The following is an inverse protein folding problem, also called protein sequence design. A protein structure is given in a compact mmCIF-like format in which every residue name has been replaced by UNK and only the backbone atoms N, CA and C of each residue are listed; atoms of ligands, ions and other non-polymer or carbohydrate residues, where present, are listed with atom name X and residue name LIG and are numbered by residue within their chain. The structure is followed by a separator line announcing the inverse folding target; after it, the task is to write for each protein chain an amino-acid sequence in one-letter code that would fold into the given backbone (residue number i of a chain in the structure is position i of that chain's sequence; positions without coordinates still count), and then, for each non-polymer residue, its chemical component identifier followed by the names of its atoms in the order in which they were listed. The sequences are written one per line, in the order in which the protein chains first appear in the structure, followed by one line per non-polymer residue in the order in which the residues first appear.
data_IF_864412620190
#
_entry.id   IF_864412620190
#
_cell.length_a   1.000
_cell.length_b   1.000
_cell.length_c   1.000
_cell.angle_alpha   90.00
_cell.angle_beta   90.00
_cell.angle_gamma   90.00
#
_symmetry.space_group_name_H-M   'P 1'
#
loop_
_entity.id
_entity.type
_entity.pdbx_description
1 polymer ?
#
# COMPACT_ATOMS: atom_id res chain seq x y z
N UNK A 1 -58.15 -47.30 4.19
CA UNK A 1 -57.25 -46.36 4.90
C UNK A 1 -56.40 -46.68 5.86
N UNK A 2 -55.31 -46.96 6.27
CA UNK A 2 -54.52 -46.94 7.05
C UNK A 2 -54.71 -46.19 8.08
N UNK A 3 -55.40 -46.34 9.66
CA UNK A 3 -55.42 -45.48 10.56
C UNK A 3 -54.23 -44.84 11.40
N UNK A 4 -53.13 -45.66 11.41
CA UNK A 4 -51.97 -45.94 11.79
C UNK A 4 -50.86 -44.68 11.13
N UNK A 5 -51.24 -45.13 9.60
CA UNK A 5 -50.15 -44.15 8.73
C UNK A 5 -50.90 -42.95 8.57
N UNK A 6 -52.01 -42.70 8.75
CA UNK A 6 -52.69 -41.34 9.23
C UNK A 6 -52.50 -40.38 10.37
N UNK A 7 -51.93 -41.25 11.28
CA UNK A 7 -51.38 -40.64 12.88
C UNK A 7 -50.25 -40.35 12.67
N UNK A 8 -49.57 -41.23 12.25
CA UNK A 8 -48.28 -40.83 11.46
C UNK A 8 -47.65 -39.57 10.76
N UNK A 9 -48.39 -39.36 9.85
CA UNK A 9 -48.71 -38.03 8.87
C UNK A 9 -49.07 -37.06 9.66
N UNK A 10 -49.95 -37.05 10.34
CA UNK A 10 -50.27 -35.58 11.17
C UNK A 10 -49.41 -35.67 12.12
N UNK A 11 -48.99 -36.50 13.28
CA UNK A 11 -47.95 -36.11 13.94
C UNK A 11 -46.93 -36.22 13.13
N UNK A 12 -46.25 -36.35 12.02
CA UNK A 12 -44.55 -35.60 11.57
C UNK A 12 -45.30 -34.02 10.62
N UNK A 13 -46.39 -34.15 10.40
CA UNK A 13 -46.77 -32.49 9.65
C UNK A 13 -46.95 -31.46 11.17
N UNK A 14 -47.29 -31.64 12.38
CA UNK A 14 -47.63 -31.13 13.56
C UNK A 14 -45.83 -31.22 13.98
N UNK A 15 -45.07 -31.74 13.87
CA UNK A 15 -43.83 -32.14 14.32
C UNK A 15 -42.77 -31.07 13.38
N UNK A 16 -43.34 -30.94 12.06
CA UNK A 16 -42.60 -30.16 11.19
C UNK A 16 -43.06 -28.80 11.55
N UNK A 17 -44.41 -28.25 11.84
CA UNK A 17 -44.73 -26.95 11.59
C UNK A 17 -44.51 -27.05 13.18
N UNK A 18 -43.72 -27.45 14.10
CA UNK A 18 -43.34 -26.83 15.46
C UNK A 18 -41.96 -26.76 15.30
N UNK A 19 -41.38 -27.38 14.31
CA UNK A 19 -39.56 -26.66 14.06
C UNK A 19 -39.57 -25.12 13.63
N UNK A 20 -38.79 -24.94 14.96
CA UNK A 20 -38.46 -23.78 14.13
C UNK A 20 -37.78 -23.55 13.27
N UNK A 21 -37.88 -22.22 12.14
CA UNK A 21 -37.12 -22.39 11.20
C UNK A 21 -35.67 -21.73 11.70
N UNK A 22 -34.83 -22.14 11.06
CA UNK A 22 -33.24 -21.64 10.84
C UNK A 22 -32.80 -21.28 9.43
N UNK A 23 -31.34 -20.42 10.05
CA UNK A 23 -30.79 -20.49 8.56
C UNK A 23 -29.41 -21.17 8.65
N UNK A 24 -29.48 -21.89 7.16
CA UNK A 24 -28.48 -22.31 6.63
C UNK A 24 -26.97 -21.71 6.94
N UNK A 25 -26.35 -20.98 7.78
CA UNK A 25 -25.80 -19.41 7.62
C UNK A 25 -24.32 -20.10 7.27
N UNK A 26 -23.70 -21.51 6.77
CA UNK A 26 -22.83 -21.78 5.47
C UNK A 26 -23.37 -21.99 4.04
N UNK A 27 -24.23 -21.45 3.90
CA UNK A 27 -24.62 -21.53 2.42
C UNK A 27 -25.42 -19.96 1.88
N UNK A 28 -25.32 -19.22 3.51
CA UNK A 28 -25.65 -17.91 3.08
C UNK A 28 -24.70 -17.27 2.61
N UNK A 29 -24.63 -16.15 1.36
CA UNK A 29 -23.57 -15.70 0.50
C UNK A 29 -23.16 -14.93 -0.44
N UNK A 30 -22.57 -14.15 -0.44
CA UNK A 30 -21.95 -13.29 -1.58
C UNK A 30 -21.11 -12.35 -0.83
N UNK A 31 -20.66 -12.05 -2.17
CA UNK A 31 -19.10 -10.91 -2.11
C UNK A 31 -18.81 -9.74 -3.38
N UNK A 32 -17.94 -9.43 -3.48
CA UNK A 32 -17.91 -8.38 -4.62
C UNK A 32 -17.36 -8.92 -6.33
N UNK A 33 -17.34 -10.34 -6.24
CA UNK A 33 -16.76 -11.13 -7.17
C UNK A 33 -17.75 -10.97 -8.35
N UNK A 34 -17.42 -11.35 -9.72
CA UNK A 34 -18.24 -10.99 -10.87
C UNK A 34 -19.61 -12.33 -10.75
N UNK A 35 -18.89 -12.92 -9.70
CA UNK A 35 -20.35 -14.07 -9.22
C UNK A 35 -21.54 -13.73 -9.03
N UNK A 36 -21.34 -12.18 -8.11
CA UNK A 36 -22.21 -11.76 -7.67
C UNK A 36 -22.54 -10.41 -7.73
N UNK A 37 -21.61 -9.46 -8.39
CA UNK A 37 -22.03 -8.27 -8.64
C UNK A 37 -21.11 -8.04 -10.19
N UNK A 38 -22.11 -8.01 -10.99
CA UNK A 38 -22.24 -8.34 -12.49
C UNK A 38 -22.91 -6.94 -13.40
N UNK A 39 -22.17 -6.14 -14.36
CA UNK A 39 -20.61 -6.32 -13.60
C UNK A 39 -19.86 -6.33 -12.72
N UNK A 40 -18.60 -6.26 -12.14
CA UNK A 40 -17.68 -6.67 -10.80
C UNK A 40 -17.33 -5.24 -10.58
N UNK A 41 -17.02 -4.40 -11.72
CA UNK A 41 -16.84 -2.72 -11.73
C UNK A 41 -17.52 -2.56 -12.72
N UNK A 42 -18.70 -1.79 -12.45
CA UNK A 42 -20.03 -1.11 -12.93
C UNK A 42 -19.67 0.19 -13.51
N UNK A 43 -19.85 0.72 -14.60
CA UNK A 43 -19.73 2.62 -14.60
C UNK A 43 -20.84 2.95 -14.34
N UNK A 44 -20.40 4.63 -14.17
CA UNK A 44 -21.60 5.49 -13.96
C UNK A 44 -23.02 5.15 -14.51
N UNK A 45 -24.21 5.82 -14.18
CA UNK A 45 -25.43 5.57 -14.90
C UNK A 45 -25.74 4.14 -15.77
N UNK A 46 -24.95 3.23 -15.49
CA UNK A 46 -25.41 1.64 -15.70
C UNK A 46 -26.58 0.96 -14.54
N UNK A 47 -26.43 -0.31 -15.29
CA UNK A 47 -27.18 -1.17 -14.40
C UNK A 47 -26.42 -2.40 -14.09
N UNK A 48 -26.47 -2.44 -12.69
CA UNK A 48 -25.56 -3.83 -12.15
C UNK A 48 -26.49 -4.25 -11.35
N UNK A 49 -26.11 -6.00 -11.53
CA UNK A 49 -27.24 -7.37 -11.01
C UNK A 49 -26.46 -7.62 -9.62
N UNK A 50 -26.85 -7.80 -8.23
CA UNK A 50 -26.52 -7.92 -7.43
C UNK A 50 -26.89 -9.18 -7.17
N UNK A 51 -26.40 -10.53 -6.67
CA UNK A 51 -27.11 -11.40 -6.51
C UNK A 51 -26.14 -12.04 -4.71
N UNK A 52 -27.25 -12.96 -4.17
CA UNK A 52 -27.11 -13.51 -2.70
C UNK A 52 -27.50 -15.39 -3.36
N UNK A 53 -26.76 -15.87 -2.60
CA UNK A 53 -26.60 -17.68 -2.77
C UNK A 53 -27.46 -17.89 -1.21
N UNK A 54 -28.06 -18.73 -1.18
CA UNK A 54 -28.70 -19.09 -0.10
C UNK A 54 -28.90 -20.83 0.03
N UNK A 55 -28.73 -21.67 0.91
CA UNK A 55 -29.14 -23.15 0.88
C UNK A 55 -30.36 -23.24 0.10
N UNK A 56 -30.83 -24.52 -0.69
CA UNK A 56 -32.11 -24.92 -1.72
C UNK A 56 -33.12 -24.77 -0.73
N UNK A 57 -34.33 -24.42 -1.12
CA UNK A 57 -35.55 -23.95 -0.14
C UNK A 57 -35.37 -24.02 1.08
N UNK A 58 -34.07 -23.11 1.48
CA UNK A 58 -34.09 -22.86 3.22
C UNK A 58 -34.58 -20.97 3.33
N UNK A 59 -34.75 -20.41 2.43
CA UNK A 59 -35.05 -19.13 2.74
C UNK A 59 -36.33 -18.83 1.96
N UNK A 60 -37.01 -17.56 2.80
CA UNK A 60 -38.30 -17.29 1.78
C UNK A 60 -38.27 -16.07 1.05
N UNK A 61 -37.61 -15.04 1.47
CA UNK A 61 -37.12 -14.02 1.11
C UNK A 61 -35.96 -13.52 0.86
N UNK A 62 -35.26 -13.42 0.34
CA UNK A 62 -34.09 -12.30 0.43
C UNK A 62 -34.33 -10.79 -0.07
N UNK A 63 -34.05 -9.31 0.51
CA UNK A 63 -33.92 -8.26 0.34
C UNK A 63 -32.92 -7.57 0.24
N UNK A 64 -32.49 -6.70 -0.61
CA UNK A 64 -31.23 -6.10 -0.57
C UNK A 64 -31.91 -4.94 -0.11
N UNK A 65 -30.92 -4.14 0.91
CA UNK A 65 -30.74 -3.01 1.14
C UNK A 65 -30.15 -2.22 1.25
N UNK A 66 -30.85 -0.85 0.56
CA UNK A 66 -29.95 0.28 0.24
C UNK A 66 -30.51 1.53 0.33
N UNK A 67 -30.05 2.51 1.12
CA UNK A 67 -30.75 4.06 1.54
C UNK A 67 -31.25 3.62 2.06
N UNK A 68 -31.47 2.40 2.98
CA UNK A 68 -32.61 3.00 3.94
C UNK A 68 -34.29 1.76 3.30
N UNK A 69 -34.22 1.91 2.04
CA UNK A 69 -35.37 0.97 1.34
C UNK A 69 -34.63 -0.28 0.95
N UNK A 70 -35.92 -1.43 1.03
CA UNK A 70 -35.96 -2.91 1.07
C UNK A 70 -36.51 -3.38 -0.67
N UNK A 71 -35.26 -3.85 -1.13
CA UNK A 71 -35.88 -4.37 -2.28
C UNK A 71 -35.78 -5.67 -2.40
N UNK A 72 -36.83 -6.23 -2.84
CA UNK A 72 -37.20 -7.72 -2.80
C UNK A 72 -36.57 -7.95 -4.13
N UNK A 73 -35.58 -9.29 -3.62
CA UNK A 73 -34.42 -9.71 -4.92
C UNK A 73 -35.85 -10.76 -5.26
N UNK A 74 -35.33 -11.32 -6.65
CA UNK A 74 -35.99 -12.92 -6.92
C UNK A 74 -35.06 -13.97 -7.44
N UNK A 75 -35.53 -15.10 -6.96
CA UNK A 75 -34.90 -16.19 -6.87
C UNK A 75 -34.64 -16.42 -8.74
N UNK A 76 -33.40 -16.43 -9.13
CA UNK A 76 -33.05 -16.31 -10.68
C UNK A 76 -32.70 -18.02 -10.92
N UNK A 77 -32.00 -18.80 -10.41
CA UNK A 77 -31.26 -20.01 -10.26
C UNK A 77 -31.78 -21.16 -9.49
N UNK A 78 -31.57 -21.99 -8.83
CA UNK A 78 -31.32 -23.15 -7.98
C UNK A 78 -30.41 -24.12 -9.01
N UNK A 79 -29.09 -24.16 -8.17
CA UNK A 79 -27.97 -25.07 -8.73
C UNK A 79 -27.61 -26.19 -7.85
N UNK A 80 -27.09 -27.35 -8.12
CA UNK A 80 -26.78 -28.03 -6.92
C UNK A 80 -27.54 -28.41 -5.80
N UNK A 81 -27.23 -27.47 -3.96
CA UNK A 81 -27.56 -27.53 -3.20
C UNK A 81 -28.26 -26.16 -2.91
N UNK A 82 -28.12 -25.48 -3.79
CA UNK A 82 -27.76 -23.76 -3.37
C UNK A 82 -29.51 -22.97 -4.46
N UNK A 83 -29.73 -22.51 -3.72
CA UNK A 83 -30.77 -21.02 -4.47
C UNK A 83 -30.12 -19.91 -4.52
N UNK A 84 -30.29 -19.05 -5.56
CA UNK A 84 -29.51 -17.77 -5.92
C UNK A 84 -30.50 -16.52 -6.46
N UNK A 85 -30.33 -15.66 -5.83
CA UNK A 85 -31.13 -14.39 -5.88
C UNK A 85 -30.64 -13.31 -6.35
N UNK A 86 -31.10 -12.57 -7.08
CA UNK A 86 -30.93 -11.27 -7.97
C UNK A 86 -31.43 -10.19 -7.61
N UNK A 87 -31.30 -9.05 -7.53
CA UNK A 87 -31.53 -7.42 -7.64
C UNK A 87 -31.27 -6.79 -8.75
N UNK A 88 -31.23 -6.45 -9.84
CA UNK A 88 -31.31 -5.51 -11.31
C UNK A 88 -31.22 -3.72 -10.14
N UNK A 89 -30.14 -3.20 -9.92
CA UNK A 89 -30.06 -1.60 -9.72
C UNK A 89 -29.65 -0.68 -10.69
N UNK A 90 -29.83 0.19 -11.10
CA UNK A 90 -29.72 1.41 -11.96
C UNK A 90 -28.75 2.32 -10.55
N UNK A 91 -27.52 2.31 -11.37
CA UNK A 91 -26.39 2.92 -10.38
C UNK A 91 -26.47 4.75 -10.67
N UNK A 92 -26.32 5.68 -10.45
CA UNK A 92 -25.67 6.74 -10.58
C UNK A 92 -24.19 7.06 -10.75
N UNK A 93 -23.76 8.24 -10.05
CA UNK A 93 -22.32 8.42 -10.14
C UNK A 93 -22.03 8.52 -8.48
N UNK A 94 -22.36 8.17 -7.66
CA UNK A 94 -22.42 8.30 -5.99
C UNK A 94 -22.47 6.45 -5.82
N UNK A 95 -21.45 6.88 -4.70
CA UNK A 95 -21.19 5.38 -3.59
C UNK A 95 -22.57 4.67 -3.56
N UNK A 96 -22.59 3.54 -3.78
CA UNK A 96 -23.82 2.92 -2.56
C UNK A 96 -23.33 1.91 -1.90
N UNK A 97 -23.75 1.83 -0.60
CA UNK A 97 -23.29 1.40 0.34
C UNK A 97 -24.84 0.16 0.43
N UNK A 98 -24.59 -0.80 0.84
CA UNK A 98 -26.06 -2.20 0.76
C UNK A 98 -25.60 -3.19 1.62
N UNK A 99 -26.56 -4.05 2.29
CA UNK A 99 -26.57 -5.10 2.57
C UNK A 99 -28.02 -5.89 2.73
N UNK A 100 -28.15 -7.18 3.44
CA UNK A 100 -28.99 -8.05 3.06
C UNK A 100 -30.17 -8.40 4.06
N UNK A 101 -31.26 -8.17 3.64
CA UNK A 101 -32.26 -8.87 5.04
C UNK A 101 -32.87 -9.99 4.70
N UNK A 102 -32.16 -11.04 5.31
CA UNK A 102 -32.59 -12.71 4.79
C UNK A 102 -34.12 -12.93 6.10
N UNK A 103 -35.16 -13.63 5.22
CA UNK A 103 -36.12 -14.03 5.96
C UNK A 103 -36.49 -15.77 5.95
N UNK A 104 -36.78 -16.85 6.81
CA UNK A 104 -37.79 -17.73 7.31
C UNK A 104 -38.57 -18.17 7.65
N UNK A 105 -39.93 -17.64 7.85
CA UNK A 105 -40.84 -17.91 8.68
C UNK A 105 -40.97 -16.72 9.15
N UNK A 106 -40.75 -17.02 10.70
CA UNK A 106 -40.75 -15.75 11.46
C UNK A 106 -39.16 -15.22 11.80
N UNK A 107 -38.33 -15.54 11.42
CA UNK A 107 -37.17 -14.96 11.99
C UNK A 107 -36.47 -14.32 10.78
N UNK A 108 -35.51 -13.12 10.73
CA UNK A 108 -35.07 -12.34 10.16
C UNK A 108 -33.75 -12.34 10.76
N UNK A 109 -32.58 -12.27 9.92
CA UNK A 109 -31.31 -11.94 9.69
C UNK A 109 -30.89 -11.12 9.18
N UNK A 110 -29.89 -10.42 9.40
CA UNK A 110 -28.74 -9.45 8.54
C UNK A 110 -27.31 -9.88 7.73
N UNK A 111 -27.37 -9.96 6.57
CA UNK A 111 -26.33 -10.23 6.00
C UNK A 111 -25.29 -9.48 5.75
N UNK A 112 -24.00 -8.74 5.77
CA UNK A 112 -23.17 -7.95 5.54
C UNK A 112 -21.68 -8.71 5.36
N UNK A 113 -21.20 -7.86 5.32
CA UNK A 113 -19.13 -8.16 5.19
C UNK A 113 -18.63 -9.43 5.93
N UNK A 114 -19.30 -9.32 7.39
CA UNK A 114 -19.32 -9.97 8.91
C UNK A 114 -19.77 -11.34 8.39
N UNK A 115 -21.13 -11.35 7.81
CA UNK A 115 -21.53 -12.71 6.97
C UNK A 115 -23.05 -12.74 8.27
N UNK A 116 -23.71 -13.73 8.36
CA UNK A 116 -25.17 -13.26 9.34
C UNK A 116 -25.02 -12.66 10.78
N UNK A 117 -25.55 -11.90 10.93
CA UNK A 117 -25.44 -10.55 12.16
C UNK A 117 -27.28 -10.37 12.32
N UNK A 118 -27.39 -9.72 14.25
CA UNK A 118 -27.83 -9.78 14.29
C UNK A 118 -28.42 -8.01 14.09
N UNK A 119 -27.41 -7.05 14.39
CA UNK A 119 -27.82 -5.79 14.02
C UNK A 119 -26.45 -5.25 12.70
N UNK A 120 -27.75 -4.23 11.94
CA UNK A 120 -26.79 -3.51 11.02
C UNK A 120 -26.19 -2.44 11.57
N UNK A 121 -24.23 -2.45 10.74
CA UNK A 121 -23.35 -1.55 11.32
C UNK A 121 -23.36 -0.97 10.06
N UNK A 122 -23.53 0.21 9.41
CA UNK A 122 -23.00 0.43 7.72
C UNK A 122 -21.41 0.37 7.97
N UNK A 123 -20.87 0.48 8.73
CA UNK A 123 -19.22 -0.24 8.37
C UNK A 123 -18.83 -1.18 7.68
N UNK A 124 -19.78 -2.15 7.97
CA UNK A 124 -19.48 -3.35 7.33
C UNK A 124 -20.50 -3.42 6.05
N UNK A 125 -21.19 -2.58 5.57
CA UNK A 125 -22.03 -2.63 4.29
C UNK A 125 -21.16 -3.21 3.05
N UNK A 126 -21.41 -3.35 2.53
CA UNK A 126 -21.42 -4.09 0.88
C UNK A 126 -20.77 -2.83 -0.19
N UNK A 127 -20.25 -2.06 -0.95
CA UNK A 127 -20.06 -1.09 -1.50
C UNK A 127 -19.56 -0.83 -3.04
N UNK A 128 -20.21 -0.66 -3.61
CA UNK A 128 -20.04 -0.06 -5.17
C UNK A 128 -19.36 1.34 -5.54
N UNK A 129 -18.11 1.43 -6.03
CA UNK A 129 -18.22 2.85 -6.48
C UNK A 129 -17.98 2.69 -8.05
N UNK A 130 -19.47 3.29 -8.64
CA UNK A 130 -19.36 3.82 -9.61
C UNK A 130 -18.67 4.14 -10.55
N UNK A 131 -18.02 3.34 -11.91
CA UNK A 131 -16.89 3.94 -12.48
C UNK A 131 -15.24 4.22 -11.77
N UNK A 132 -15.52 3.11 -10.85
CA UNK A 132 -14.17 2.35 -10.19
C UNK A 132 -13.65 1.42 -11.14
N UNK A 133 -12.57 1.82 -11.55
CA UNK A 133 -11.86 0.41 -12.55
C UNK A 133 -10.14 0.16 -12.14
N UNK A 134 -10.20 -1.21 -11.92
CA UNK A 134 -8.73 -1.85 -11.57
C UNK A 134 -8.58 -1.87 -12.91
N UNK A 135 -6.73 -1.25 -13.30
CA UNK A 135 -6.04 -1.94 -14.36
C UNK A 135 -6.01 -3.25 -14.96
N UNK A 136 -6.41 -3.62 -16.11
CA UNK A 136 -6.84 -5.22 -17.16
C UNK A 136 -5.41 -4.99 -16.53
N UNK A 137 -4.48 -5.16 -16.39
CA UNK A 137 -2.85 -5.46 -16.57
C UNK A 137 -2.63 -5.27 -14.54
N UNK A 138 -3.33 -5.06 -14.00
CA UNK A 138 -3.12 -5.80 -12.60
C UNK A 138 -4.11 -6.62 -12.32
N UNK A 139 -4.88 -7.11 -12.33
CA UNK A 139 -5.61 -8.21 -12.79
C UNK A 139 -5.46 -9.84 -13.12
N UNK A 140 -5.41 -10.67 -11.71
CA UNK A 140 -4.29 -11.76 -11.76
C UNK A 140 -2.91 -11.83 -12.43
N UNK A 141 -2.39 -10.45 -12.21
CA UNK A 141 -0.73 -10.29 -12.60
C UNK A 141 0.01 -10.70 -11.61
N UNK A 142 0.81 -11.83 -11.81
CA UNK A 142 2.10 -12.30 -11.09
C UNK A 142 2.97 -11.43 -10.73
N UNK A 143 2.79 -10.97 -9.93
CA UNK A 143 4.06 -9.80 -9.03
C UNK A 143 4.84 -10.60 -8.56
N UNK A 144 6.17 -9.93 -8.82
CA UNK A 144 7.36 -10.49 -7.68
C UNK A 144 8.22 -8.93 -7.22
N UNK A 145 7.93 -9.58 -5.71
CA UNK A 145 8.70 -8.02 -4.90
C UNK A 145 10.19 -8.39 -4.85
N UNK A 146 11.29 -7.38 -5.22
CA UNK A 146 12.60 -6.77 -5.15
C UNK A 146 12.62 -6.34 -4.08
N UNK A 147 13.71 -6.99 -3.06
CA UNK A 147 13.74 -6.47 -1.97
C UNK A 147 15.57 -5.99 -2.53
N UNK A 148 15.82 -5.12 -3.20
CA UNK A 148 16.85 -4.85 -3.81
C UNK A 148 18.38 -5.16 -3.32
N UNK A 149 18.28 -4.64 -2.09
CA UNK A 149 19.61 -5.26 -1.30
C UNK A 149 20.24 -6.81 -1.51
N UNK A 150 19.09 -7.44 -1.57
CA UNK A 150 19.01 -8.50 -1.31
C UNK A 150 18.73 -9.68 -2.84
N UNK A 151 18.61 -8.86 -3.85
CA UNK A 151 18.40 -9.24 -5.02
C UNK A 151 19.74 -9.85 -5.47
N UNK A 152 20.06 -9.11 -6.40
CA UNK A 152 21.85 -9.30 -7.40
C UNK A 152 22.08 -8.16 -6.76
N UNK A 153 23.51 -8.60 -6.95
CA UNK A 153 24.76 -7.30 -6.86
C UNK A 153 25.15 -7.56 -8.33
N UNK A 154 25.17 -6.35 -8.99
CA UNK A 154 25.57 -6.15 -10.63
C UNK A 154 26.86 -4.94 -10.73
N UNK A 155 27.00 -4.44 -9.95
CA UNK A 155 27.74 -3.33 -10.03
C UNK A 155 28.62 -2.94 -8.51
N UNK A 156 29.24 -3.81 -8.07
CA UNK A 156 29.76 -3.83 -6.44
C UNK A 156 30.49 -1.92 -6.62
N UNK A 157 31.02 -1.42 -7.31
CA UNK A 157 31.51 -0.13 -7.29
C UNK A 157 30.86 1.06 -6.84
N UNK A 158 29.08 0.73 -5.87
CA UNK A 158 28.47 1.58 -5.45
C UNK A 158 27.87 0.64 -3.98
N UNK A 159 28.29 -0.19 -3.89
CA UNK A 159 28.00 -0.75 -2.25
C UNK A 159 28.52 0.01 -1.35
N UNK A 160 27.56 -0.39 -0.53
CA UNK A 160 27.83 0.57 0.76
C UNK A 160 29.28 0.17 1.66
N UNK A 161 29.86 0.83 2.24
CA UNK A 161 31.42 0.38 3.11
C UNK A 161 31.07 0.18 3.69
N UNK A 162 31.72 -0.33 4.73
CA UNK A 162 31.86 -0.90 5.80
C UNK A 162 33.14 0.28 6.68
N UNK A 163 31.91 0.85 7.38
CA UNK A 163 32.45 2.18 8.33
C UNK A 163 31.97 3.55 7.34
N UNK A 164 31.48 3.53 5.95
CA UNK A 164 30.97 4.85 5.70
C UNK A 164 30.20 5.87 6.38
N UNK A 165 29.32 5.28 6.97
CA UNK A 165 28.61 5.99 7.89
C UNK A 165 28.01 5.21 9.07
N UNK A 166 27.42 5.80 9.79
CA UNK A 166 26.35 5.16 10.93
C UNK A 166 24.87 5.25 10.94
N UNK A 167 24.37 4.02 11.37
CA UNK A 167 22.83 4.04 11.46
C UNK A 167 22.51 3.60 12.67
N UNK A 168 21.55 4.13 13.55
CA UNK A 168 21.04 3.89 14.92
C UNK A 168 22.62 3.46 15.67
N UNK A 169 22.93 4.56 15.92
CA UNK A 169 24.32 4.72 16.59
C UNK A 169 25.11 3.96 16.31
N UNK A 170 25.74 2.73 15.68
CA UNK A 170 26.52 2.10 15.10
C UNK A 170 26.68 2.10 13.49
N UNK A 171 28.14 1.48 13.04
CA UNK A 171 28.62 2.00 11.67
C UNK A 171 27.94 0.58 11.25
N UNK A 172 28.30 0.96 9.82
CA UNK A 172 27.40 0.65 8.59
C UNK A 172 28.41 -0.85 8.26
N UNK A 173 28.00 -1.72 7.61
CA UNK A 173 28.84 -3.02 7.44
C UNK A 173 28.38 -3.49 6.26
N UNK A 174 29.62 -3.94 4.64
CA UNK A 174 29.20 -4.59 3.93
C UNK A 174 29.08 -6.02 4.55
N UNK A 175 28.38 -6.81 3.43
CA UNK A 175 28.30 -8.37 3.41
C UNK A 175 29.08 -9.10 2.42
N UNK A 176 30.03 -9.58 2.98
CA UNK A 176 31.05 -10.22 2.02
C UNK A 176 30.44 -11.53 1.34
N UNK A 177 29.95 -12.40 2.47
CA UNK A 177 29.22 -13.64 2.28
C UNK A 177 27.85 -13.39 1.93
N UNK A 178 27.09 -13.57 0.37
CA UNK A 178 26.00 -13.84 0.46
C UNK A 178 25.20 -14.96 0.76
N UNK A 179 25.98 -15.90 1.20
CA UNK A 179 25.13 -17.45 1.86
C UNK A 179 24.97 -16.86 3.27
N UNK A 180 25.20 -15.78 3.98
CA UNK A 180 25.24 -15.84 5.35
C UNK A 180 23.87 -15.66 6.11
N UNK A 181 23.14 -15.93 6.58
CA UNK A 181 22.23 -15.86 7.10
C UNK A 181 22.26 -14.15 8.03
N UNK A 182 21.32 -13.30 7.69
CA UNK A 182 20.91 -12.01 8.27
C UNK A 182 21.04 -11.76 9.57
N UNK A 183 21.72 -10.89 10.25
CA UNK A 183 21.91 -10.81 11.75
C UNK A 183 20.49 -10.22 12.68
N UNK A 184 20.64 -10.27 13.78
CA UNK A 184 18.85 -9.59 14.28
C UNK A 184 18.88 -8.52 14.32
N UNK A 185 19.85 -7.58 13.81
CA UNK A 185 20.18 -6.40 13.71
C UNK A 185 20.29 -6.20 12.25
N UNK A 186 20.07 -6.29 11.27
CA UNK A 186 20.15 -6.40 9.77
C UNK A 186 20.41 -5.40 9.14
N UNK A 187 19.38 -4.12 10.10
CA UNK A 187 19.06 -3.17 9.17
C UNK A 187 19.81 -2.36 8.54
N UNK A 188 21.16 -2.17 9.17
CA UNK A 188 22.56 -1.26 9.00
C UNK A 188 23.24 -2.63 8.06
N UNK A 189 23.62 -3.76 7.88
CA UNK A 189 23.94 -4.99 6.82
C UNK A 189 23.74 -4.85 5.35
N UNK A 190 24.75 -4.89 4.75
CA UNK A 190 24.27 -4.60 3.06
C UNK A 190 25.00 -5.82 2.44
N UNK A 191 24.20 -5.99 1.91
CA UNK A 191 24.44 -7.51 1.09
C UNK A 191 24.58 -6.83 -0.68
N UNK A 192 24.26 -5.45 -0.81
CA UNK A 192 24.83 -4.92 -2.47
C UNK A 192 24.12 -5.02 -3.42
N UNK A 193 22.83 -6.06 -3.15
CA UNK A 193 22.41 -5.84 -4.32
C UNK A 193 21.72 -4.29 -5.26
N UNK A 194 22.06 -4.14 -6.39
CA UNK A 194 21.74 -2.96 -6.82
C UNK A 194 20.47 -3.18 -8.50
N UNK A 195 19.90 -1.88 -9.07
CA UNK A 195 19.43 -1.85 -9.98
C UNK A 195 20.26 -2.52 -11.33
N UNK A 196 21.34 -2.17 -11.32
CA UNK A 196 22.81 -2.94 -12.31
C UNK A 196 22.21 -4.66 -12.10
N UNK A 197 22.25 -4.96 -11.28
CA UNK A 197 22.13 -6.76 -10.79
C UNK A 197 20.51 -6.84 -11.11
N UNK A 198 19.61 -6.17 -10.80
CA UNK A 198 17.98 -6.04 -11.17
C UNK A 198 18.20 -6.65 -13.06
N UNK A 199 18.64 -5.44 -14.00
CA UNK A 199 18.86 -5.38 -15.43
C UNK A 199 19.75 -6.99 -15.46
N UNK A 200 20.68 -7.35 -14.83
CA UNK A 200 21.09 -8.65 -15.06
C UNK A 200 20.45 -9.85 -15.00
N UNK A 201 18.98 -9.66 -14.52
CA UNK A 201 18.26 -10.80 -14.34
C UNK A 201 17.01 -10.69 -14.55
N UNK A 202 16.57 -9.84 -15.36
CA UNK A 202 15.57 -9.63 -16.07
C UNK A 202 14.92 -10.74 -17.02
N UNK A 203 16.13 -11.46 -17.82
CA UNK A 203 15.53 -12.58 -18.48
C UNK A 203 15.04 -14.05 -17.44
N UNK A 204 15.78 -13.85 -16.08
CA UNK A 204 15.38 -14.69 -15.22
C UNK A 204 13.97 -14.13 -14.90
N UNK A 205 13.73 -12.81 -14.27
CA UNK A 205 12.08 -12.57 -13.97
C UNK A 205 11.08 -13.17 -15.17
N UNK A 206 11.63 -12.48 -16.47
CA UNK A 206 10.94 -12.99 -17.82
C UNK A 206 10.76 -14.67 -17.43
N UNK A 207 11.35 -15.76 -17.43
CA UNK A 207 11.38 -16.82 -17.31
C UNK A 207 10.84 -17.25 -16.55
N UNK A 208 10.31 -17.03 -15.63
CA UNK A 208 9.59 -17.20 -13.91
C UNK A 208 8.37 -17.01 -13.97
N UNK A 209 7.76 -16.22 -15.27
CA UNK A 209 6.69 -15.42 -15.76
C UNK A 209 6.61 -14.16 -14.83
N UNK A 210 6.84 -13.39 -14.41
CA UNK A 210 6.68 -12.07 -14.05
C UNK A 210 5.89 -11.00 -14.64
N UNK A 211 5.08 -10.54 -14.06
CA UNK A 211 4.40 -9.83 -14.99
C UNK A 211 4.36 -8.50 -14.78
N UNK A 212 4.41 -8.08 -13.04
CA UNK A 212 4.80 -6.68 -12.51
C UNK A 212 6.21 -7.06 -11.24
N UNK A 213 6.54 -5.96 -11.66
CA UNK A 213 8.37 -6.30 -10.79
C UNK A 213 7.34 -4.99 -9.57
N UNK A 214 7.49 -5.52 -8.41
CA UNK A 214 7.60 -4.19 -7.31
C UNK A 214 8.54 -4.21 -6.40
N UNK A 215 8.90 -2.70 -6.33
CA UNK A 215 10.19 -2.59 -5.49
C UNK A 215 9.60 -2.38 -4.48
N UNK A 216 10.80 -2.99 -3.39
CA UNK A 216 11.03 -2.24 -2.23
C UNK A 216 11.45 -0.69 -2.35
N UNK A 217 11.04 0.18 -1.26
CA UNK A 217 11.72 1.23 -1.70
C UNK A 217 12.64 1.62 -2.27
N UNK A 218 12.94 2.68 -2.90
CA UNK A 218 14.36 2.61 -4.14
C UNK A 218 15.34 4.25 -4.05
N UNK A 219 14.43 5.68 -3.39
CA UNK A 219 14.73 6.39 -2.85
C UNK A 219 16.08 6.47 -1.71
N UNK A 220 16.94 7.57 -1.42
CA UNK A 220 18.10 7.65 -1.41
C UNK A 220 17.36 7.67 0.18
N UNK A 221 18.38 6.65 1.26
CA UNK A 221 17.82 6.02 2.10
C UNK A 221 18.84 5.33 3.04
N UNK A 222 19.26 6.01 4.12
CA UNK A 222 20.50 5.23 5.13
C UNK A 222 20.35 3.34 5.76
N UNK A 223 19.24 3.04 5.34
CA UNK A 223 19.30 1.64 5.81
C UNK A 223 18.97 0.88 4.39
N UNK A 224 19.21 -0.25 4.70
CA UNK A 224 19.38 -1.58 3.44
C UNK A 224 17.96 -1.62 3.01
N UNK A 225 16.48 -1.32 3.96
CA UNK A 225 15.28 -1.39 3.43
C UNK A 225 14.78 -0.34 2.95
N UNK A 226 15.20 0.63 3.25
CA UNK A 226 14.74 2.32 2.31
C UNK A 226 13.47 2.45 3.00
N UNK A 227 12.99 2.38 3.96
CA UNK A 227 11.60 2.94 4.53
C UNK A 227 11.81 3.95 5.09
N UNK A 228 13.01 4.49 5.90
CA UNK A 228 13.73 5.58 5.94
C UNK A 228 14.15 6.71 5.20
N UNK A 229 13.51 7.33 4.27
CA UNK A 229 13.44 8.12 3.32
C UNK A 229 14.00 9.04 3.49
N UNK A 230 15.73 9.27 2.65
CA UNK A 230 16.44 10.75 2.92
C UNK A 230 15.78 11.61 1.96
N UNK A 231 15.77 10.99 0.37
CA UNK A 231 15.21 12.34 -0.39
C UNK A 231 14.16 11.75 -1.30
N UNK A 232 13.43 11.98 -1.78
CA UNK A 232 12.16 11.31 -2.38
C UNK A 232 12.34 11.51 -3.96
N UNK A 233 12.72 12.73 -4.38
CA UNK A 233 13.35 13.27 -5.73
C UNK A 233 14.54 12.07 -6.64
N UNK A 234 15.06 11.77 -5.68
CA UNK A 234 16.11 10.11 -6.07
C UNK A 234 16.07 9.59 -5.98
N UNK A 235 16.76 8.06 -6.97
CA UNK A 235 16.90 6.83 -6.70
C UNK A 235 18.53 6.71 -5.85
N UNK A 236 18.34 6.14 -4.49
CA UNK A 236 19.71 5.95 -4.05
C UNK A 236 20.28 5.47 -4.97
N UNK A 237 21.90 6.27 -4.50
CA UNK A 237 23.50 5.83 -5.61
C UNK A 237 23.83 4.29 -5.35
N UNK A 238 23.83 4.29 -3.99
CA UNK A 238 24.37 2.96 -3.51
C UNK A 238 23.02 1.48 -4.18
N UNK A 239 22.14 1.81 -4.65
CA UNK A 239 21.49 0.98 -5.12
C UNK A 239 21.55 1.39 -6.89
N UNK A 240 21.80 2.64 -7.05
CA UNK A 240 21.74 3.10 -8.66
C UNK A 240 23.05 3.41 -9.89
N UNK A 241 23.92 4.57 -9.55
CA UNK A 241 25.13 4.81 -10.05
C UNK A 241 25.73 6.02 -9.40
N UNK A 242 26.99 5.59 -8.76
CA UNK A 242 28.13 6.27 -8.08
C UNK A 242 29.15 6.62 -9.17
N UNK A 243 29.13 8.22 -9.63
CA UNK A 243 30.01 8.60 -10.86
C UNK A 243 30.99 9.75 -10.39
N UNK A 244 30.76 10.26 -8.50
CA UNK A 244 31.80 11.11 -7.73
C UNK A 244 31.84 10.15 -6.64
N UNK A 245 33.03 9.97 -6.32
CA UNK A 245 33.08 8.89 -4.94
C UNK A 245 34.54 9.59 -4.22
N UNK A 246 34.14 10.61 -3.65
CA UNK A 246 35.23 11.72 -2.90
C UNK A 246 34.84 11.24 -2.00
N UNK A 247 35.67 11.61 -1.06
CA UNK A 247 35.47 11.87 0.68
C UNK A 247 36.18 10.58 1.01
N UNK A 248 36.61 10.53 2.87
CA UNK A 248 36.58 9.38 3.64
C UNK A 248 35.44 8.73 4.69
N UNK A 249 36.12 7.39 4.63
CA UNK A 249 35.18 6.49 5.49
C UNK A 249 35.48 7.52 6.73
N UNK A 250 34.45 6.89 7.66
CA UNK A 250 34.26 7.29 9.32
C UNK A 250 35.70 6.87 10.06
N UNK A 251 36.67 7.15 10.53
CA UNK A 251 37.59 6.91 11.55
C UNK A 251 37.02 6.34 12.61
N UNK A 252 37.50 4.94 12.97
CA UNK A 252 36.85 4.27 13.85
C UNK A 252 37.01 4.96 15.11
N UNK A 253 35.48 4.53 15.81
CA UNK A 253 35.02 5.38 17.16
C UNK A 253 34.43 6.60 16.65
N UNK A 254 34.47 6.89 15.15
CA UNK A 254 33.24 8.29 14.90
C UNK A 254 32.08 7.49 14.60
N UNK A 255 31.16 8.47 15.74
CA UNK A 255 29.95 8.07 15.23
C UNK A 255 28.71 9.62 14.77
N UNK A 256 29.56 10.44 14.77
CA UNK A 256 28.72 11.84 13.91
C UNK A 256 28.52 11.98 12.49
N UNK A 257 27.70 11.61 11.66
CA UNK A 257 27.62 11.21 10.17
C UNK A 257 27.65 12.96 9.53
N UNK A 258 27.55 13.69 10.38
CA UNK A 258 28.37 14.72 9.63
C UNK A 258 29.65 14.90 9.34
N UNK A 259 30.53 14.18 9.79
CA UNK A 259 32.14 13.59 9.55
C UNK A 259 32.06 12.73 8.65
N UNK A 260 30.67 12.21 7.74
CA UNK A 260 31.24 11.08 6.86
C UNK A 260 31.14 11.26 5.37
N UNK A 261 32.51 11.76 5.37
CA UNK A 261 32.22 12.70 3.54
C UNK A 261 32.01 11.96 2.26
N UNK A 262 33.02 10.62 2.65
CA UNK A 262 32.40 9.87 1.41
C UNK A 262 30.43 9.43 1.00
N UNK A 263 30.35 9.31 1.94
CA UNK A 263 29.03 9.08 2.39
C UNK A 263 27.51 10.42 1.66
N UNK A 264 28.52 11.37 2.33
CA UNK A 264 27.46 12.57 1.72
C UNK A 264 28.01 12.74 0.40
N UNK A 265 29.15 13.04 -0.04
CA UNK A 265 29.40 12.84 -1.46
C UNK A 265 28.50 11.93 -2.28
N UNK A 266 28.40 10.62 -1.73
CA UNK A 266 27.55 9.89 -2.60
C UNK A 266 26.40 10.18 -2.59
N UNK A 267 25.60 10.73 -1.51
CA UNK A 267 24.39 10.83 -1.19
C UNK A 267 23.53 12.44 -1.74
N UNK A 268 24.63 13.19 -2.00
CA UNK A 268 24.27 14.65 -1.96
C UNK A 268 24.92 14.85 -3.42
N UNK A 269 25.92 14.78 -3.94
CA UNK A 269 26.29 14.78 -5.06
C UNK A 269 25.09 14.63 -6.19
N UNK A 270 24.70 15.95 -6.80
CA UNK A 270 24.04 15.95 -7.97
C UNK A 270 24.26 14.92 -9.06
N UNK A 271 25.85 14.83 -9.38
CA UNK A 271 25.91 14.09 -10.81
C UNK A 271 25.68 12.31 -10.42
N UNK A 272 25.65 12.02 -9.03
CA UNK A 272 25.27 10.38 -8.67
C UNK A 272 23.78 10.59 -8.30
N UNK A 273 23.29 11.19 -7.93
CA UNK A 273 21.62 11.60 -7.90
C UNK A 273 21.22 11.27 -9.03
N UNK A 274 21.40 12.17 -10.37
CA UNK A 274 20.52 12.07 -11.77
C UNK A 274 21.38 11.02 -12.26
N UNK A 275 22.81 10.63 -12.10
CA UNK A 275 22.81 9.07 -13.08
C UNK A 275 21.82 7.40 -12.54
N UNK A 276 21.74 7.98 -11.04
CA UNK A 276 20.81 7.02 -10.57
C UNK A 276 19.57 6.92 -10.79
N UNK A 277 19.12 8.01 -10.73
CA UNK A 277 17.69 7.78 -11.80
C UNK A 277 17.93 7.93 -13.33
N UNK A 278 18.47 8.13 -14.13
CA UNK A 278 18.99 7.83 -15.40
C UNK A 278 19.13 6.04 -14.97
N UNK A 279 19.78 5.34 -14.72
CA UNK A 279 20.09 4.08 -14.45
C UNK A 279 18.58 3.50 -14.43
N UNK A 280 17.87 4.10 -13.08
CA UNK A 280 16.55 3.44 -12.83
C UNK A 280 15.16 3.62 -14.32
N UNK A 281 15.14 4.55 -15.08
CA UNK A 281 14.45 4.98 -16.32
C UNK A 281 15.21 3.73 -17.32
N UNK A 282 16.16 3.49 -17.30
CA UNK A 282 16.69 2.19 -18.27
C UNK A 282 15.92 1.02 -17.91
N UNK A 283 16.08 0.36 -16.36
CA UNK A 283 15.42 -0.30 -16.08
C UNK A 283 13.61 -0.47 -16.08
N UNK A 284 13.24 0.31 -16.12
CA UNK A 284 11.93 0.40 -16.09
C UNK A 284 11.57 0.53 -17.74
N UNK A 285 12.46 1.61 -18.69
CA UNK A 285 11.78 0.68 -20.18
C UNK A 285 12.28 -0.52 -20.33
N UNK A 286 13.27 -1.13 -19.77
CA UNK A 286 13.59 -2.55 -20.10
C UNK A 286 12.55 -3.27 -19.56
N UNK A 287 12.54 -3.30 -18.17
CA UNK A 287 10.44 -4.42 -17.93
C UNK A 287 9.41 -4.15 -19.05
N UNK A 288 9.92 -2.81 -19.28
CA UNK A 288 8.07 -2.64 -20.55
C UNK A 288 8.49 -3.15 -21.68
N UNK A 289 10.13 -2.81 -22.21
CA UNK A 289 10.25 -4.00 -23.79
C UNK A 289 9.98 -5.74 -23.58
N UNK A 290 10.06 -6.17 -22.07
CA UNK A 290 9.46 -7.10 -21.84
C UNK A 290 7.57 -7.26 -21.63
N UNK A 291 7.42 -5.99 -21.47
CA UNK A 291 5.77 -6.59 -21.14
C UNK A 291 5.85 -6.35 -19.36
N UNK A 292 6.60 -6.37 -19.16
CA UNK A 292 6.66 -6.46 -17.58
C UNK A 292 6.17 -4.79 -17.01
N UNK A 293 5.53 -5.09 -16.04
CA UNK A 293 5.10 -3.50 -15.36
C UNK A 293 6.05 -3.37 -14.09
N UNK A 294 6.12 -2.10 -13.71
CA UNK A 294 6.89 -1.53 -12.28
C UNK A 294 6.13 -0.76 -11.54
N UNK A 295 5.77 -0.95 -10.35
CA UNK A 295 5.54 -0.95 -9.53
C UNK A 295 6.61 0.28 -8.41
N UNK A 296 6.60 1.30 -7.85
CA UNK A 296 7.41 1.70 -6.86
C UNK A 296 6.50 1.88 -5.36
N UNK A 297 7.45 1.22 -4.34
CA UNK A 297 6.79 2.08 -2.85
C UNK A 297 6.69 3.04 -2.37
N UNK A 298 5.58 3.97 -2.18
CA UNK A 298 5.15 5.08 -1.58
C UNK A 298 5.13 5.18 -0.12
N UNK A 299 6.52 5.88 0.61
CA UNK A 299 6.57 5.73 1.78
C UNK A 299 6.11 7.57 2.34
N UNK A 300 5.02 7.36 2.62
CA UNK A 300 4.31 8.98 2.74
C UNK A 300 3.78 9.12 3.97
N UNK A 301 3.72 8.11 5.10
CA UNK A 301 3.48 8.29 6.46
C UNK A 301 4.32 9.05 7.13
N UNK A 302 5.71 8.98 6.92
CA UNK A 302 7.24 9.02 7.61
C UNK A 302 8.05 9.42 6.58
N UNK A 303 8.82 10.07 7.08
CA UNK A 303 10.10 9.59 6.20
C UNK A 303 11.95 9.68 7.44
N UNK A 304 13.12 9.21 6.81
CA UNK A 304 14.12 8.92 7.56
C UNK A 304 14.51 10.17 8.52
N UNK A 305 14.93 9.76 9.43
CA UNK A 305 15.47 11.07 10.52
C UNK A 305 17.29 11.91 9.87
N UNK A 306 17.40 11.36 8.30
CA UNK A 306 18.49 11.65 7.74
C UNK A 306 18.28 12.78 6.92
N UNK A 307 16.47 12.61 6.34
CA UNK A 307 15.91 13.49 5.66
C UNK A 307 15.90 14.95 5.39
N UNK A 308 16.95 15.01 4.34
CA UNK A 308 16.68 16.51 4.51
C UNK A 308 16.26 18.21 4.83
N UNK A 309 14.65 17.64 5.03
CA UNK A 309 13.76 18.60 5.81
C UNK A 309 14.34 18.29 7.27
N UNK A 310 14.55 17.34 7.98
CA UNK A 310 14.91 16.72 9.23
C UNK A 310 16.08 17.46 9.69
N UNK A 311 16.73 16.83 8.83
CA UNK A 311 18.53 16.72 9.01
C UNK A 311 19.08 16.83 10.13
N UNK A 312 18.53 15.91 10.77
CA UNK A 312 19.28 15.23 12.15
C UNK A 312 20.65 14.84 12.12
N UNK A 313 20.87 14.34 11.26
CA UNK A 313 22.55 13.47 11.27
C UNK A 313 23.31 14.85 11.03
N UNK A 314 22.80 15.79 10.05
CA UNK A 314 23.42 17.59 10.18
C UNK A 314 24.73 16.92 8.23
N UNK A 315 24.45 15.96 7.82
CA UNK A 315 24.77 15.96 6.43
C UNK A 315 24.50 16.97 5.47
N UNK A 316 23.54 17.52 5.04
CA UNK A 316 23.29 18.71 4.22
C UNK A 316 23.95 20.33 4.76
N UNK A 317 24.90 19.82 4.26
CA UNK A 317 25.66 21.29 5.02
C UNK A 317 25.20 22.42 3.57
N UNK A 318 26.61 23.37 3.62
CA UNK A 318 26.35 24.78 2.57
C UNK A 318 25.41 24.67 1.38
N UNK A 319 24.75 25.18 0.88
CA UNK A 319 23.72 25.03 -0.04
C UNK A 319 22.68 24.45 0.19
N UNK A 320 21.96 23.73 1.30
CA UNK A 320 21.10 23.67 1.78
C UNK A 320 20.18 24.59 2.68
N UNK A 321 19.03 24.51 2.74
CA UNK A 321 17.58 25.04 4.21
C UNK A 321 18.60 24.17 5.14
N UNK A 322 18.49 24.83 6.31
CA UNK A 322 18.51 24.33 7.59
C UNK A 322 17.38 23.24 7.84
N UNK A 323 17.54 21.67 8.67
CA UNK A 323 16.64 20.93 8.35
C UNK A 323 15.78 21.44 9.82
N UNK A 324 14.51 21.08 10.43
CA UNK A 324 14.01 21.71 11.00
C UNK A 324 14.32 20.62 12.80
N UNK A 325 15.00 19.86 12.58
CA UNK A 325 16.26 19.50 13.91
C UNK A 325 16.81 20.57 14.70
N UNK A 326 17.59 21.32 13.07
CA UNK A 326 18.61 21.46 13.50
C UNK A 326 18.40 23.26 14.21
N UNK A 327 17.04 23.80 13.50
CA UNK A 327 16.67 25.28 13.41
C UNK A 327 15.05 25.56 13.86
N UNK A 328 14.39 25.90 14.47
CA UNK A 328 13.36 26.50 15.14
C UNK A 328 12.41 27.39 13.22
N UNK A 329 14.05 28.48 12.70
CA UNK A 329 13.71 29.36 11.44
C UNK A 329 13.67 27.90 10.39
N UNK A 330 13.63 27.06 10.44
CA UNK A 330 13.79 25.77 9.31
C UNK A 330 12.60 26.19 8.45
N UNK A 331 12.37 26.25 6.72
CA UNK A 331 11.48 26.29 6.05
C UNK A 331 10.79 25.23 6.25
N UNK A 332 11.32 24.01 6.62
CA UNK A 332 10.35 22.43 7.29
C UNK A 332 10.06 22.84 8.33
N UNK A 333 10.11 23.44 8.97
CA UNK A 333 9.74 23.46 10.72
C UNK A 333 8.00 22.69 10.52
N UNK A 334 7.19 23.10 9.78
CA UNK A 334 5.96 22.71 9.86
C UNK A 334 5.56 21.11 8.79
N UNK A 335 6.46 20.86 8.62
CA UNK A 335 6.25 19.34 7.88
C UNK A 335 6.55 18.48 8.76
N UNK A 336 6.88 18.39 10.45
CA UNK A 336 6.53 18.03 11.50
C UNK A 336 6.07 18.43 12.80
N UNK A 337 5.58 17.60 13.35
CA UNK A 337 4.84 17.75 15.07
C UNK A 337 5.94 18.18 15.84
N UNK A 338 6.37 19.37 16.42
CA UNK A 338 7.65 19.52 17.97
C UNK A 338 6.84 19.83 18.98
N UNK A 339 6.63 18.77 20.12
CA UNK A 339 6.01 18.85 21.29
C UNK A 339 6.94 19.86 22.40
N UNK A 340 8.15 19.99 22.01
CA UNK A 340 8.84 21.47 22.97
C UNK A 340 9.47 22.10 22.12
N UNK A 341 8.93 23.24 21.80
CA UNK A 341 9.93 24.69 21.14
C UNK A 341 10.64 25.10 21.80
N UNK A 342 11.06 25.15 23.48
CA UNK A 342 12.52 25.70 23.92
C UNK A 342 13.26 24.66 23.78
N UNK A 343 13.23 23.41 22.72
CA UNK A 343 14.47 22.40 22.81
C UNK A 343 15.52 22.89 21.37
N UNK A 344 15.09 23.85 20.65
CA UNK A 344 15.75 24.18 19.53
C UNK A 344 17.46 25.13 20.67
N UNK A 345 18.21 24.72 19.66
CA UNK A 345 18.65 24.12 18.70
C UNK A 345 18.59 22.33 18.76
N UNK A 346 18.53 21.76 17.45
CA UNK A 346 18.86 20.09 18.27
C UNK A 346 17.57 19.50 18.30
N UNK A 347 16.52 20.19 17.75
CA UNK A 347 14.94 19.31 18.84
C UNK A 347 14.65 18.22 18.59
N UNK A 348 14.62 17.27 19.72
CA UNK A 348 14.39 15.73 18.98
C UNK A 348 12.84 15.49 19.60
N UNK A 349 12.23 16.69 20.40
CA UNK A 349 10.65 16.45 20.55
C UNK A 349 10.16 16.42 19.29
N UNK A 350 10.15 15.50 18.13
CA UNK A 350 8.82 15.46 17.37
C UNK A 350 8.30 14.11 17.24
N UNK A 351 7.30 14.11 16.42
CA UNK A 351 6.46 12.72 16.16
C UNK A 351 7.39 12.09 15.85
N UNK A 352 7.02 10.54 16.14
CA UNK A 352 7.85 9.58 15.40
C UNK A 352 6.70 8.42 15.23
N UNK A 353 6.67 7.66 13.80
CA UNK A 353 5.52 6.53 13.82
C UNK A 353 5.82 5.24 14.39
N UNK A 354 5.22 4.57 15.44
CA UNK A 354 4.84 4.22 16.35
C UNK A 354 5.77 4.50 17.51
N UNK A 355 6.51 6.04 17.83
CA UNK A 355 7.27 6.57 18.60
C UNK A 355 9.08 6.10 17.76
N UNK A 356 9.41 5.31 17.03
CA UNK A 356 10.76 5.14 16.39
C UNK A 356 10.93 6.69 15.97
N UNK A 357 12.24 7.10 16.96
CA UNK A 357 12.63 8.87 16.58
C UNK A 357 13.46 8.49 15.18
N UNK A 358 13.64 7.23 14.56
CA UNK A 358 14.38 7.36 13.44
C UNK A 358 13.47 7.53 12.16
N UNK A 359 12.28 7.53 12.37
CA UNK A 359 11.06 7.50 11.59
C UNK A 359 10.57 8.82 11.93
N UNK A 360 10.13 10.24 11.75
CA UNK A 360 9.82 11.03 11.69
C UNK A 360 8.47 11.28 10.85
N UNK A 361 7.55 11.82 11.73
CA UNK A 361 6.11 11.44 11.01
C UNK A 361 6.01 12.96 10.37
N UNK A 362 5.33 12.60 9.31
CA UNK A 362 5.11 13.80 8.56
C UNK A 362 3.42 14.25 8.59
N UNK A 363 3.28 15.61 8.96
CA UNK A 363 2.62 16.84 9.06
C UNK A 363 2.26 17.09 8.21
N UNK A 364 1.35 16.52 7.17
CA UNK A 364 0.11 16.98 6.02
C UNK A 364 -0.53 18.30 6.55
N UNK A 365 -1.09 18.31 7.54
CA UNK A 365 -2.27 18.89 8.15
C UNK A 365 -1.52 20.02 8.69
N UNK A 366 -0.21 20.46 8.47
CA UNK A 366 0.50 21.50 9.39
C UNK A 366 0.85 22.25 8.01
N UNK A 367 0.97 21.77 6.78
CA UNK A 367 1.88 22.34 5.78
C UNK A 367 1.16 21.76 4.52
N UNK A 368 0.15 22.60 3.84
CA UNK A 368 0.11 22.24 2.15
C UNK A 368 0.92 22.30 1.46
N UNK A 369 2.50 22.86 1.44
CA UNK A 369 3.56 22.62 1.13
C UNK A 369 4.06 21.34 0.82
N UNK A 370 4.22 20.71 2.16
CA UNK A 370 4.35 19.56 1.94
C UNK A 370 3.67 18.43 1.02
N UNK A 371 2.14 19.09 1.43
CA UNK A 371 1.02 18.22 0.18
C UNK A 371 1.46 18.05 -1.37
N UNK A 372 1.72 19.37 -1.00
CA UNK A 372 1.68 19.65 -2.73
C UNK A 372 3.07 18.74 -3.51
N UNK A 373 4.39 19.13 -2.50
CA UNK A 373 5.39 18.46 -2.83
C UNK A 373 5.39 16.90 -3.19
N UNK A 374 4.94 15.98 -2.16
CA UNK A 374 4.15 14.46 -2.65
C UNK A 374 3.45 14.63 -3.47
N UNK A 375 2.52 15.15 -3.89
CA UNK A 375 1.75 14.94 -4.76
C UNK A 375 2.36 15.35 -6.59
N UNK A 376 2.99 16.38 -6.26
CA UNK A 376 4.55 16.70 -7.39
C UNK A 376 5.33 15.41 -7.52
N UNK A 377 5.83 14.51 -6.30
CA UNK A 377 6.52 13.62 -6.15
C UNK A 377 5.87 12.52 -7.00
N UNK A 378 4.93 12.05 -6.55
CA UNK A 378 3.61 10.96 -7.32
C UNK A 378 3.83 10.86 -8.19
N UNK A 379 3.60 12.37 -9.20
CA UNK A 379 3.12 12.52 -10.79
C UNK A 379 4.00 12.39 -11.03
N UNK A 380 5.48 12.66 -11.04
CA UNK A 380 7.06 12.85 -11.16
C UNK A 380 7.23 11.08 -11.97
N UNK A 381 7.16 10.38 -10.65
CA UNK A 381 8.07 8.80 -11.22
C UNK A 381 6.59 8.28 -12.05
N UNK A 382 5.66 8.38 -12.32
CA UNK A 382 4.93 8.08 -13.36
C UNK A 382 4.88 8.86 -14.50
N UNK A 383 5.42 9.72 -14.80
CA UNK A 383 5.62 10.04 -16.01
C UNK A 383 6.76 10.35 -16.50
N UNK A 384 6.77 10.53 -18.14
CA UNK A 384 8.28 10.47 -18.55
C UNK A 384 9.72 11.13 -17.75
N UNK A 385 10.69 10.70 -17.98
CA UNK A 385 10.98 9.84 -18.21
C UNK A 385 11.18 8.16 -17.94
N UNK A 386 10.46 8.18 -16.75
CA UNK A 386 10.30 7.08 -15.60
C UNK A 386 9.39 6.21 -16.12
N UNK A 387 7.69 6.79 -16.35
CA UNK A 387 7.05 6.10 -16.68
C UNK A 387 6.28 4.64 -16.11
N UNK A 388 6.43 4.33 -14.52
CA UNK A 388 6.34 3.81 -14.11
C UNK A 388 5.11 3.25 -13.50
N UNK A 389 4.78 2.55 -13.64
CA UNK A 389 3.04 2.11 -13.60
C UNK A 389 1.95 2.04 -12.75
N UNK A 390 2.69 2.14 -11.65
CA UNK A 390 1.67 2.62 -10.31
C UNK A 390 2.63 2.39 -8.90
N UNK A 391 2.07 2.40 -7.41
CA UNK A 391 2.45 2.75 -6.70
C UNK A 391 1.67 1.93 -5.75
N UNK A 392 2.80 1.45 -4.99
CA UNK A 392 2.94 0.51 -3.53
C UNK A 392 2.68 1.38 -2.44
N UNK A 393 1.61 1.58 -1.83
CA UNK A 393 1.42 2.93 -0.44
C UNK A 393 1.37 2.01 0.82
N UNK A 394 2.76 2.69 1.11
CA UNK A 394 3.36 1.50 2.59
C UNK A 394 2.41 2.44 3.83
N UNK A 395 1.75 2.12 4.59
CA UNK A 395 1.47 1.93 6.17
C UNK A 395 0.36 2.93 5.88
N UNK A 396 -0.84 2.99 4.60
CA UNK A 396 -1.32 4.28 3.99
C UNK A 396 -2.82 4.64 4.96
N UNK A 397 -2.74 3.40 6.13
CA UNK A 397 -4.03 3.84 7.26
C UNK A 397 -3.27 4.88 7.59
N UNK A 398 -2.46 5.00 8.62
CA UNK A 398 -2.08 5.73 9.19
C UNK A 398 -1.33 6.97 8.97
N UNK A 399 -1.45 7.79 7.19
CA UNK A 399 -0.68 8.86 7.10
C UNK A 399 -2.19 9.88 7.81
N UNK A 400 -1.60 10.96 8.21
CA UNK A 400 -2.35 11.93 8.73
C UNK A 400 -3.22 12.20 10.26
N UNK A 401 -3.74 12.66 10.75
CA UNK A 401 -3.70 12.72 11.98
C UNK A 401 -5.46 12.32 12.54
N UNK A 402 -6.00 12.19 10.85
CA UNK A 402 -7.57 11.93 11.15
C UNK A 402 -8.01 11.21 9.96
N UNK A 403 -9.06 10.20 10.10
CA UNK A 403 -9.92 9.23 9.45
C UNK A 403 -9.77 10.43 7.98
N UNK A 404 -10.76 11.65 8.42
CA UNK A 404 -10.74 12.27 7.46
C UNK A 404 -10.01 13.21 6.46
N UNK A 405 -8.93 13.55 7.24
CA UNK A 405 -7.81 13.82 6.24
C UNK A 405 -7.08 12.93 5.51
N UNK A 406 -7.03 11.32 6.69
CA UNK A 406 -6.47 9.87 5.20
C UNK A 406 -7.23 10.02 4.40
N UNK A 407 -8.31 9.71 4.03
CA UNK A 407 -9.19 9.86 3.20
C UNK A 407 -9.14 10.76 2.03
N UNK A 408 -8.88 11.99 2.82
CA UNK A 408 -9.12 13.40 0.99
C UNK A 408 -7.89 13.23 0.80
N UNK A 409 -6.48 12.92 1.18
CA UNK A 409 -5.20 12.75 0.74
C UNK A 409 -5.00 12.16 0.09
N UNK A 410 -5.56 10.33 0.12
CA UNK A 410 -5.86 9.41 -1.09
C UNK A 410 -6.82 9.96 -1.83
N UNK A 411 -7.59 10.62 -2.25
CA UNK A 411 -8.34 10.87 -2.80
C UNK A 411 -7.51 11.88 -3.85
N UNK A 412 -6.63 12.86 -3.59
CA UNK A 412 -6.01 13.85 -4.02
C UNK A 412 -4.74 13.44 -4.90
N UNK A 413 -4.07 12.08 -3.89
CA UNK A 413 -2.95 11.39 -4.88
C UNK A 413 -3.10 10.76 -5.67
N UNK A 414 -4.75 10.01 -5.65
CA UNK A 414 -4.93 9.25 -6.60
C UNK A 414 -5.32 10.16 -8.30
N UNK A 415 -5.88 10.93 -7.91
CA UNK A 415 -6.28 12.16 -8.87
C UNK A 415 -5.02 12.62 -9.42
N UNK A 416 -4.22 13.13 -8.47
CA UNK A 416 -2.62 13.52 -8.91
C UNK A 416 -2.11 12.06 -10.58
N UNK A 417 -1.86 11.22 -9.97
CA UNK A 417 -1.59 10.21 -10.01
C UNK A 417 -2.41 9.81 -11.66
N UNK A 418 -3.89 9.67 -11.93
CA UNK A 418 -4.50 9.32 -13.02
C UNK A 418 -4.25 10.88 -14.03
N UNK A 419 -4.02 11.54 -13.61
CA UNK A 419 -3.78 12.93 -14.20
C UNK A 419 -2.27 12.85 -14.79
N UNK A 420 -1.41 12.30 -13.95
CA UNK A 420 -0.19 12.24 -14.92
C UNK A 420 -0.01 11.06 -15.99
N UNK A 421 -1.24 9.69 -15.53
CA UNK A 421 -0.51 8.76 -16.29
C UNK A 421 -2.03 8.15 -15.85
N UNK A 422 -2.76 8.11 -17.29
CA UNK A 422 -4.30 7.78 -17.09
C UNK A 422 -4.93 6.18 -16.71
#
# INVERSE_FOLDING_TARGET
MDLELLRRTEYNQQYIAAMRPVFNRRALFTDTSAEYVIPEEPACFSEVTIRFRTARNNVDRVFLVCGGQKHLMVRVESKNDFDYYAYVMRLDDQKVSYYFEVQTGRITGIFDMRGLVQEVNEYYDFIIIPGFHTPDWAKGAVMYQIYTDRFCNGDSSNDVLTNEYCYIGEPVHRVEDWGRYPAQMDVREFYGGDLQGVLDKMDYLQDLGVEVIYFNPLFVSPSNHKYDIQDYDYIDPHIGKIVSDEGDLLPDGQRENRFASRYIDRVTNKANLEASNELFAQVVAEAHRRDMRVILDGVFNHCGSFNKWMDRERIYAEGYDKGAYVSADSPYRNYFDFHNQAAWPYNNSYDGWWGHDTLPKLNYEGSQELMDYVLHVAKKWVSPPYNVDGWRLDVAADLGHSQEFNHHFWQEFRKAVKEANP
#
